data_IF_951643777065
#
_entry.id   IF_951643777065
#
_cell.length_a   1.000
_cell.length_b   1.000
_cell.length_c   1.000
_cell.angle_alpha   90.00
_cell.angle_beta   90.00
_cell.angle_gamma   90.00
#
_symmetry.space_group_name_H-M   'P 1'
#
loop_
_entity.id
_entity.type
_entity.pdbx_description
1 polymer ?
#
# COMPACT_ATOMS: atom_id res chain seq x y z
N UNK A 1 5.35 11.81 -2.88
CA UNK A 1 4.99 10.48 -1.68
C UNK A 1 3.64 10.94 -1.12
N UNK A 2 2.68 11.10 -0.72
CA UNK A 2 0.98 11.06 -0.66
C UNK A 2 1.40 11.84 0.50
N UNK A 3 1.33 13.13 0.89
CA UNK A 3 1.25 14.24 1.98
C UNK A 3 -0.02 14.03 2.11
N UNK A 4 -0.27 13.12 3.81
CA UNK A 4 -1.55 12.85 4.33
C UNK A 4 -1.05 14.30 5.86
N UNK A 5 -1.97 14.87 5.97
CA UNK A 5 -2.41 15.80 7.30
C UNK A 5 -3.13 14.63 7.83
N UNK A 6 -2.43 14.18 9.38
CA UNK A 6 -3.78 13.58 10.32
C UNK A 6 -3.94 14.91 10.85
N UNK A 7 -5.40 14.45 11.20
CA UNK A 7 -6.32 15.77 11.51
C UNK A 7 -5.40 15.63 12.69
N UNK A 8 -5.20 17.13 13.62
CA UNK A 8 -4.92 17.39 15.30
C UNK A 8 -5.33 16.81 16.11
N UNK A 9 -6.76 16.40 16.18
CA UNK A 9 -7.19 14.82 17.07
C UNK A 9 -7.20 14.03 17.16
N UNK A 10 -6.03 13.26 15.86
CA UNK A 10 -5.85 12.24 15.90
C UNK A 10 -4.30 12.01 16.31
N UNK A 11 -3.46 13.33 16.01
CA UNK A 11 -2.15 13.51 16.25
C UNK A 11 -2.32 13.07 17.91
N UNK A 12 -3.00 14.16 18.68
CA UNK A 12 -3.17 13.86 20.20
C UNK A 12 -3.30 12.88 20.75
N UNK A 13 -3.97 11.88 19.94
CA UNK A 13 -4.25 10.66 20.44
C UNK A 13 -3.16 9.02 20.11
N UNK A 14 -2.45 9.61 19.36
CA UNK A 14 -1.42 8.68 18.73
C UNK A 14 -0.25 8.79 19.65
N UNK A 15 0.71 8.03 20.12
CA UNK A 15 2.12 7.63 20.53
C UNK A 15 3.11 8.32 19.78
N UNK A 16 3.03 8.24 18.38
CA UNK A 16 4.15 8.66 17.76
C UNK A 16 3.30 9.12 16.33
N UNK A 17 3.27 10.49 16.14
CA UNK A 17 2.35 10.46 14.87
C UNK A 17 2.86 10.58 13.81
N UNK A 18 4.63 11.23 13.74
CA UNK A 18 4.83 11.05 12.21
C UNK A 18 5.67 9.36 12.32
N UNK A 19 5.70 8.51 13.16
CA UNK A 19 5.42 7.11 12.78
C UNK A 19 4.47 6.68 12.00
N UNK A 20 3.31 7.10 12.57
CA UNK A 20 1.90 6.60 12.06
C UNK A 20 1.85 7.16 10.29
N UNK A 21 2.24 8.13 10.39
CA UNK A 21 1.91 9.05 8.86
C UNK A 21 2.60 7.96 7.54
N UNK A 22 3.96 7.90 8.09
CA UNK A 22 5.01 6.64 7.49
C UNK A 22 4.68 5.82 7.38
N UNK A 23 3.72 4.84 7.88
CA UNK A 23 3.39 3.24 8.21
C UNK A 23 1.74 3.79 7.17
N UNK A 24 1.08 4.92 7.34
CA UNK A 24 -0.12 4.90 6.31
C UNK A 24 0.61 5.19 4.61
N UNK A 25 1.44 6.11 4.44
CA UNK A 25 2.07 6.13 3.26
C UNK A 25 2.46 5.16 2.48
N UNK A 26 2.95 4.18 3.77
CA UNK A 26 3.17 2.48 2.61
C UNK A 26 2.14 2.00 2.55
N UNK A 27 1.09 1.61 3.53
CA UNK A 27 -0.11 0.91 3.21
C UNK A 27 -0.72 1.71 1.57
N UNK A 28 -0.70 3.09 1.79
CA UNK A 28 -1.03 3.62 0.54
C UNK A 28 -0.07 2.92 -0.85
N UNK A 29 1.08 3.46 -0.92
CA UNK A 29 2.20 3.08 -1.98
C UNK A 29 1.61 1.35 -2.04
N UNK A 30 1.94 0.24 -1.13
CA UNK A 30 1.48 -1.37 -0.93
C UNK A 30 0.11 -1.68 -2.24
N UNK A 31 -1.05 -0.32 -1.83
CA UNK A 31 -2.52 -0.69 -2.62
C UNK A 31 -1.95 0.03 -3.61
N UNK A 32 -0.97 0.84 -4.31
CA UNK A 32 -1.01 1.44 -5.47
C UNK A 32 -0.45 0.73 -5.81
N UNK A 33 0.83 -0.03 -5.76
CA UNK A 33 1.13 -1.08 -6.64
C UNK A 33 0.28 -2.52 -6.55
N UNK A 34 -0.64 -2.65 -5.45
CA UNK A 34 -1.68 -3.87 -6.17
C UNK A 34 -1.86 -3.28 -7.15
N UNK A 35 -3.04 -2.34 -7.11
CA UNK A 35 -3.74 -1.73 -8.18
C UNK A 35 -2.91 -1.40 -9.72
N UNK A 36 -1.55 -1.48 -9.58
CA UNK A 36 -0.98 -1.17 -10.72
C UNK A 36 -1.02 -2.66 -11.61
N UNK A 37 -0.44 -3.42 -10.47
CA UNK A 37 -0.71 -5.04 -10.94
C UNK A 37 -1.79 -5.67 -11.53
N UNK A 38 -2.94 -4.80 -11.03
CA UNK A 38 -4.32 -5.83 -11.49
C UNK A 38 -4.51 -4.92 -12.60
N UNK A 39 -4.19 -3.65 -13.00
CA UNK A 39 -4.29 -3.24 -14.12
C UNK A 39 -3.14 -3.57 -15.34
N UNK A 40 -1.97 -4.33 -15.00
CA UNK A 40 -1.08 -4.79 -15.94
C UNK A 40 -1.68 -6.12 -16.45
N UNK A 41 -2.49 -7.07 -15.43
CA UNK A 41 -3.10 -8.10 -15.73
C UNK A 41 -4.29 -7.95 -16.55
N UNK A 42 -5.06 -6.89 -16.32
CA UNK A 42 -6.39 -6.70 -17.30
C UNK A 42 -5.69 -6.19 -18.46
N UNK A 43 -5.14 -5.42 -18.91
CA UNK A 43 -4.21 -5.43 -19.89
C UNK A 43 -3.89 -6.85 -21.02
N UNK A 44 -2.95 -8.04 -20.35
CA UNK A 44 -2.93 -8.69 -20.59
C UNK A 44 -3.55 -9.77 -20.64
N UNK A 45 -4.49 -9.39 -20.07
CA UNK A 45 -6.03 -10.28 -20.67
C UNK A 45 -6.23 -9.68 -21.88
N UNK A 46 -6.65 -8.48 -22.49
CA UNK A 46 -6.85 -8.66 -23.80
C UNK A 46 -5.65 -8.62 -24.69
N UNK A 47 -4.73 -8.51 -24.48
CA UNK A 47 -3.29 -8.66 -25.21
C UNK A 47 -2.89 -10.11 -25.22
N UNK A 48 -2.28 -11.03 -24.47
CA UNK A 48 -2.09 -12.02 -24.22
C UNK A 48 -2.03 -12.88 -23.19
N UNK A 49 -3.72 -13.67 -23.06
CA UNK A 49 -4.38 -13.98 -21.96
C UNK A 49 -3.25 -15.07 -21.36
N UNK A 50 -2.38 -16.00 -22.42
CA UNK A 50 -1.38 -16.70 -21.48
C UNK A 50 -0.17 -16.12 -20.25
N UNK A 51 -0.41 -14.95 -20.15
CA UNK A 51 0.67 -14.29 -19.49
C UNK A 51 -0.04 -13.57 -18.22
N UNK A 52 -1.70 -13.39 -18.42
CA UNK A 52 -2.00 -12.48 -17.59
C UNK A 52 -1.93 -12.76 -15.83
N UNK A 53 -1.22 -14.11 -15.44
CA UNK A 53 -1.07 -14.48 -13.87
C UNK A 53 0.60 -14.19 -14.05
N UNK A 54 1.77 -13.98 -15.04
CA UNK A 54 2.70 -13.66 -15.11
C UNK A 54 3.46 -12.73 -13.87
N UNK A 55 2.41 -10.89 -13.50
CA UNK A 55 2.83 -9.91 -12.88
C UNK A 55 1.99 -10.52 -11.33
N UNK A 56 1.74 -11.60 -10.85
CA UNK A 56 1.28 -11.96 -9.61
C UNK A 56 2.16 -11.56 -8.74
N UNK A 57 3.84 -11.61 -8.68
CA UNK A 57 4.43 -11.34 -7.83
C UNK A 57 4.20 -9.98 -7.90
N UNK A 58 3.88 -9.09 -8.25
CA UNK A 58 3.49 -7.57 -7.77
C UNK A 58 2.24 -7.57 -6.59
N UNK A 59 1.89 -8.31 -7.09
CA UNK A 59 0.56 -8.64 -6.01
C UNK A 59 0.92 -8.64 -4.81
N UNK A 60 2.19 -9.94 -4.58
CA UNK A 60 2.81 -10.49 -3.11
C UNK A 60 3.32 -9.31 -2.61
N UNK A 61 4.27 -8.33 -3.80
CA UNK A 61 5.07 -7.02 -3.21
C UNK A 61 4.15 -6.30 -2.50
N UNK A 62 3.59 -5.42 -3.18
CA UNK A 62 1.96 -4.50 -2.57
C UNK A 62 1.54 -5.27 -0.92
N UNK A 63 1.16 -6.22 -1.35
CA UNK A 63 0.45 -6.85 0.27
C UNK A 63 1.91 -6.85 0.80
N UNK A 64 3.32 -6.89 1.01
CA UNK A 64 4.09 -7.08 1.66
C UNK A 64 4.27 -5.75 2.84
N UNK A 65 4.53 -4.95 1.10
CA UNK A 65 4.52 -3.38 2.01
C UNK A 65 3.42 -3.03 2.41
N UNK A 66 2.49 -3.19 2.27
CA UNK A 66 0.66 -3.17 3.11
C UNK A 66 0.94 -3.46 4.38
N UNK A 67 1.41 -4.82 4.62
CA UNK A 67 1.40 -5.79 5.65
C UNK A 67 2.67 -4.90 6.89
N UNK A 68 3.20 -4.10 6.13
CA UNK A 68 4.43 -3.75 6.62
C UNK A 68 4.16 -2.42 7.26
N UNK A 69 2.96 -1.69 6.32
CA UNK A 69 2.72 -0.37 6.53
C UNK A 69 1.42 -0.39 8.00
N UNK A 70 0.62 -1.45 8.41
CA UNK A 70 0.26 -1.57 8.76
C UNK A 70 0.47 -1.85 10.08
N UNK A 71 1.28 -2.69 9.98
CA UNK A 71 2.60 -3.43 11.49
C UNK A 71 3.30 -2.04 12.08
N UNK A 72 3.38 -1.34 11.48
CA UNK A 72 4.02 0.73 11.07
C UNK A 72 2.97 1.32 12.18
N UNK A 73 2.11 1.23 11.63
CA UNK A 73 0.73 1.82 12.15
C UNK A 73 0.31 1.47 13.83
N UNK A 74 0.50 0.39 13.88
CA UNK A 74 -0.07 -0.31 15.30
C UNK A 74 0.82 0.31 16.19
N UNK A 75 2.02 -0.30 15.78
CA UNK A 75 3.29 -0.09 17.00
C UNK A 75 3.76 1.76 17.08
N UNK A 76 2.84 2.26 15.90
CA UNK A 76 2.77 4.14 16.33
C UNK A 76 1.66 4.58 17.12
N UNK A 77 0.76 3.88 16.83
CA UNK A 77 -0.75 3.77 17.68
C UNK A 77 -0.43 3.88 18.88
#
# INVERSE_FOLDING_TARGET
MFKYELRPEIRKTLKDPDGFEKGLNAVFLGLAVCMGGVVLMLILFFNKPEHVLHPTWILFLGFAIAIWGEYKKFRCK
#
